data_IF_535266787890
#
_entry.id   IF_535266787890
#
_cell.length_a   1.000
_cell.length_b   1.000
_cell.length_c   1.000
_cell.angle_alpha   90.00
_cell.angle_beta   90.00
_cell.angle_gamma   90.00
#
_symmetry.space_group_name_H-M   'P 1'
#
loop_
_entity.id
_entity.type
_entity.pdbx_description
1 polymer ?
#
# COMPACT_ATOMS: atom_id res chain seq x y z
N UNK A 1 -5.68 -9.93 -3.75
CA UNK A 1 -5.06 -11.00 -3.44
C UNK A 1 -3.40 -10.79 -3.93
N UNK A 2 -2.21 -11.77 -3.01
CA UNK A 2 -1.06 -11.79 -2.91
C UNK A 2 -0.16 -12.98 -1.95
N UNK A 3 0.75 -13.37 -2.71
CA UNK A 3 1.27 -14.38 -2.41
C UNK A 3 2.56 -13.91 -2.17
N UNK A 4 3.04 -14.21 -0.54
CA UNK A 4 4.57 -14.70 -0.44
C UNK A 4 5.35 -15.84 -0.75
N UNK A 5 6.10 -15.32 -2.40
CA UNK A 5 6.42 -16.32 -3.00
C UNK A 5 8.13 -17.28 -2.48
N UNK A 6 8.20 -16.69 -1.32
CA UNK A 6 9.22 -17.45 0.00
C UNK A 6 8.34 -18.45 0.54
N UNK A 7 9.82 -19.28 0.16
CA UNK A 7 8.74 -20.80 0.91
C UNK A 7 8.98 -20.74 2.62
N UNK A 8 10.18 -20.25 3.11
CA UNK A 8 10.58 -19.64 4.59
C UNK A 8 10.28 -18.25 4.95
N UNK A 9 9.28 -17.92 5.15
CA UNK A 9 9.38 -16.13 6.00
C UNK A 9 9.71 -16.21 6.87
N UNK A 10 10.29 -16.67 8.48
CA UNK A 10 10.80 -16.33 9.21
C UNK A 10 11.64 -17.81 9.53
N UNK A 11 11.75 -19.07 9.45
CA UNK A 11 12.67 -19.55 9.47
C UNK A 11 13.65 -19.58 8.44
N UNK A 12 14.89 -19.12 9.09
CA UNK A 12 16.02 -18.57 8.44
C UNK A 12 17.40 -20.03 8.05
N UNK A 13 16.90 -20.61 9.54
CA UNK A 13 18.13 -22.09 9.36
C UNK A 13 17.60 -23.06 8.40
N UNK A 14 16.74 -23.03 7.73
CA UNK A 14 15.93 -24.27 6.47
C UNK A 14 16.44 -24.12 5.62
N UNK A 15 15.42 -23.45 4.46
CA UNK A 15 15.86 -23.18 3.44
C UNK A 15 16.77 -21.68 2.59
N UNK A 16 17.30 -20.65 2.94
CA UNK A 16 18.15 -20.10 3.30
C UNK A 16 19.31 -20.80 3.47
N UNK A 17 20.18 -20.22 2.56
CA UNK A 17 21.26 -20.65 2.07
C UNK A 17 22.46 -19.40 2.74
N UNK A 18 23.29 -19.69 3.38
CA UNK A 18 24.16 -18.43 3.99
C UNK A 18 25.21 -19.44 4.31
N UNK A 19 26.42 -18.24 4.16
CA UNK A 19 27.58 -18.78 5.14
C UNK A 19 28.01 -17.94 6.18
N UNK A 20 27.46 -17.81 7.46
CA UNK A 20 27.61 -17.40 8.42
C UNK A 20 26.89 -17.97 9.58
N UNK A 21 26.50 -17.07 11.03
CA UNK A 21 26.09 -17.67 12.16
C UNK A 21 24.54 -17.38 11.93
N UNK A 22 23.30 -18.35 12.16
CA UNK A 22 22.25 -17.92 12.48
C UNK A 22 21.93 -17.71 13.81
N UNK A 23 21.18 -17.29 14.76
CA UNK A 23 20.34 -17.32 16.25
C UNK A 23 19.49 -17.25 16.33
N UNK A 24 18.29 -17.86 16.54
CA UNK A 24 16.94 -17.76 16.73
C UNK A 24 16.48 -17.08 18.24
N UNK A 25 15.30 -16.67 18.32
CA UNK A 25 15.35 -16.64 20.05
C UNK A 25 15.40 -14.62 20.29
N UNK A 26 15.25 -14.27 19.57
CA UNK A 26 16.07 -12.74 19.47
C UNK A 26 14.70 -11.73 19.51
N UNK A 27 14.69 -10.75 20.60
CA UNK A 27 13.29 -9.86 20.56
C UNK A 27 13.24 -9.31 19.11
N UNK A 28 12.18 -9.58 18.79
CA UNK A 28 11.09 -9.34 17.50
C UNK A 28 10.09 -7.94 17.51
N UNK A 29 9.48 -7.96 16.52
CA UNK A 29 8.48 -6.82 16.15
C UNK A 29 7.42 -7.25 17.21
N UNK A 30 6.40 -6.21 17.56
CA UNK A 30 5.65 -6.43 18.44
C UNK A 30 5.43 -7.07 19.54
N UNK A 31 7.24 -7.43 20.42
CA UNK A 31 7.04 -7.87 21.28
C UNK A 31 7.47 -9.50 21.23
N UNK A 32 7.26 -9.88 19.86
CA UNK A 32 7.30 -11.51 19.67
C UNK A 32 9.08 -11.72 20.41
N UNK A 33 9.47 -13.24 20.18
CA UNK A 33 10.52 -13.77 20.13
C UNK A 33 11.04 -14.23 19.35
N UNK A 34 10.57 -14.50 18.02
CA UNK A 34 10.83 -15.10 17.40
C UNK A 34 11.62 -14.50 15.71
N UNK A 35 12.70 -13.32 16.24
CA UNK A 35 13.52 -13.00 15.13
C UNK A 35 15.22 -13.60 15.45
N UNK A 36 15.09 -13.23 14.51
CA UNK A 36 16.68 -14.63 14.11
C UNK A 36 17.83 -13.17 13.96
N UNK A 37 18.88 -13.04 14.56
CA UNK A 37 20.35 -12.25 13.97
C UNK A 37 21.22 -13.17 13.36
N UNK A 38 21.59 -12.64 12.31
CA UNK A 38 22.70 -13.10 11.06
C UNK A 38 23.97 -12.32 11.34
N UNK A 39 24.77 -12.92 12.08
CA UNK A 39 26.38 -12.80 11.77
C UNK A 39 26.96 -13.25 10.58
N UNK A 40 27.69 -12.74 9.26
CA UNK A 40 28.31 -13.06 8.84
C UNK A 40 30.13 -13.35 8.92
N UNK A 41 30.53 -13.66 8.20
CA UNK A 41 32.19 -14.27 8.48
C UNK A 41 32.75 -13.28 7.73
N UNK A 42 32.61 -12.84 6.86
CA UNK A 42 33.14 -11.93 5.81
C UNK A 42 32.04 -11.15 5.15
N UNK A 43 32.84 -10.22 4.57
CA UNK A 43 32.15 -9.05 3.69
C UNK A 43 30.77 -9.71 2.68
N UNK A 44 31.53 -10.64 1.79
CA UNK A 44 30.64 -11.26 1.10
C UNK A 44 29.59 -12.14 1.09
N UNK A 45 29.72 -12.97 2.60
CA UNK A 45 28.53 -13.77 2.74
C UNK A 45 26.92 -13.41 3.12
N UNK A 46 26.35 -13.29 2.44
CA UNK A 46 25.36 -13.29 2.74
C UNK A 46 23.93 -14.56 2.94
N UNK A 47 22.38 -13.77 3.44
CA UNK A 47 21.42 -14.74 3.75
C UNK A 47 20.66 -14.54 2.43
N UNK A 48 20.53 -16.08 1.88
CA UNK A 48 19.42 -15.69 0.99
C UNK A 48 18.61 -17.11 0.65
N UNK A 49 17.11 -16.67 0.11
CA UNK A 49 16.68 -18.07 -0.67
C UNK A 49 16.68 -17.62 -2.02
N UNK A 50 16.36 -19.19 -2.63
CA UNK A 50 16.01 -19.10 -4.29
C UNK A 50 14.12 -18.81 -4.39
N UNK A 51 14.28 -17.98 -5.51
CA UNK A 51 12.79 -18.22 -6.14
C UNK A 51 12.81 -17.92 -7.62
N UNK A 52 11.67 -18.20 -8.04
CA UNK A 52 11.51 -18.33 -9.53
C UNK A 52 10.40 -17.32 -9.96
N UNK A 53 10.40 -16.17 -9.78
CA UNK A 53 9.75 -15.06 -9.98
C UNK A 53 9.71 -14.25 -11.10
N UNK A 54 8.68 -13.52 -11.59
CA UNK A 54 8.84 -12.27 -12.79
C UNK A 54 8.11 -11.19 -13.20
N UNK A 55 8.57 -10.25 -13.61
CA UNK A 55 7.74 -8.64 -13.37
C UNK A 55 8.27 -7.83 -12.40
N UNK A 56 7.29 -6.82 -11.96
CA UNK A 56 7.07 -5.87 -10.97
C UNK A 56 7.25 -6.89 -9.72
N UNK A 57 8.30 -6.73 -8.41
CA UNK A 57 8.27 -7.52 -7.14
C UNK A 57 8.48 -6.50 -6.46
N UNK A 58 7.99 -7.18 -5.05
CA UNK A 58 8.31 -6.08 -3.88
C UNK A 58 9.40 -6.96 -2.88
N UNK A 59 10.54 -6.90 -2.29
CA UNK A 59 11.06 -7.75 -1.55
C UNK A 59 11.08 -7.24 -0.13
N UNK A 60 10.38 -7.76 0.82
CA UNK A 60 10.31 -6.41 2.16
C UNK A 60 10.98 -7.74 3.31
N UNK A 61 11.22 -6.74 4.59
CA UNK A 61 11.54 -7.88 5.88
C UNK A 61 11.94 -6.57 6.70
N UNK A 62 11.97 -7.35 8.33
CA UNK A 62 11.83 -6.26 9.13
C UNK A 62 12.81 -6.59 9.76
N UNK A 63 14.13 -5.17 10.41
CA UNK A 63 15.12 -5.21 11.12
C UNK A 63 14.99 -4.73 12.24
N UNK A 64 15.82 -4.81 12.76
CA UNK A 64 16.15 -4.36 14.19
C UNK A 64 17.34 -2.87 14.10
N UNK A 65 16.76 -1.76 14.49
CA UNK A 65 17.88 -0.93 14.60
C UNK A 65 19.05 -1.06 15.19
N UNK A 66 20.22 -0.46 14.32
CA UNK A 66 21.60 -1.37 14.90
C UNK A 66 22.19 0.34 14.21
N UNK A 67 23.02 1.13 14.99
CA UNK A 67 23.84 2.38 14.79
C UNK A 67 24.95 1.95 13.91
N UNK A 68 25.48 0.55 14.25
CA UNK A 68 26.89 0.40 13.68
C UNK A 68 26.54 -0.09 11.93
N UNK A 69 25.25 -0.58 11.69
CA UNK A 69 25.29 -1.60 10.40
C UNK A 69 23.79 -1.35 9.93
N UNK A 70 23.95 -1.14 8.63
CA UNK A 70 22.94 -1.56 7.77
C UNK A 70 22.76 -2.65 7.11
N UNK A 71 21.76 -2.82 5.59
CA UNK A 71 21.27 -4.07 5.24
C UNK A 71 21.26 -3.66 3.66
N UNK A 72 22.18 -4.63 2.74
CA UNK A 72 21.90 -4.38 1.39
C UNK A 72 20.39 -5.88 1.06
N UNK A 73 19.80 -4.95 0.38
CA UNK A 73 18.98 -6.28 -0.08
C UNK A 73 19.40 -6.18 -1.64
N UNK A 74 19.21 -7.59 -2.06
CA UNK A 74 20.18 -7.76 -3.62
C UNK A 74 19.06 -8.59 -3.97
N UNK A 75 18.51 -8.70 -5.26
CA UNK A 75 17.60 -9.31 -6.10
C UNK A 75 18.65 -9.61 -7.29
N UNK A 76 18.99 -11.02 -7.58
CA UNK A 76 19.35 -11.73 -8.40
C UNK A 76 19.17 -11.85 -10.04
N UNK A 77 19.22 -11.91 -10.52
CA UNK A 77 18.54 -12.87 -12.03
C UNK A 77 18.75 -11.86 -13.21
N UNK A 78 17.91 -11.51 -14.44
CA UNK A 78 18.14 -10.92 -15.42
C UNK A 78 18.54 -9.19 -15.16
N UNK A 79 18.56 -8.63 -14.44
CA UNK A 79 19.28 -7.59 -13.72
C UNK A 79 19.11 -7.57 -12.78
N UNK A 80 20.55 -6.93 -11.94
CA UNK A 80 20.86 -7.24 -10.74
C UNK A 80 20.45 -5.72 -10.14
N UNK A 81 19.32 -5.92 -9.32
CA UNK A 81 18.55 -5.13 -8.71
C UNK A 81 19.49 -5.02 -7.19
N UNK A 82 19.34 -3.85 -6.66
CA UNK A 82 20.06 -3.56 -5.15
C UNK A 82 19.23 -2.07 -4.41
N UNK A 83 19.49 -2.16 -3.01
CA UNK A 83 19.28 -1.54 -2.34
C UNK A 83 19.60 -1.24 -0.95
N UNK A 84 20.62 -0.43 -0.75
CA UNK A 84 21.26 -0.24 0.81
C UNK A 84 20.26 0.44 1.50
N UNK A 85 20.11 0.02 2.67
CA UNK A 85 19.24 0.63 3.99
C UNK A 85 20.34 1.10 5.07
N UNK A 86 20.15 1.99 5.82
CA UNK A 86 20.97 2.74 7.20
C UNK A 86 19.62 2.18 8.23
N UNK A 87 20.29 1.32 9.52
CA UNK A 87 19.33 0.76 10.56
C UNK A 87 20.12 1.55 11.34
N UNK A 88 20.72 2.13 11.62
CA UNK A 88 20.51 3.78 12.32
C UNK A 88 19.64 4.59 12.61
N UNK A 89 19.31 4.96 11.30
CA UNK A 89 18.01 6.38 10.86
C UNK A 89 16.83 6.03 10.54
N UNK A 90 16.47 4.72 9.97
CA UNK A 90 15.90 4.28 9.06
C UNK A 90 15.85 4.96 7.85
N UNK A 91 16.85 5.33 7.07
CA UNK A 91 16.69 5.61 5.69
C UNK A 91 17.26 4.55 4.54
N UNK A 92 17.16 4.93 3.42
CA UNK A 92 17.56 4.37 2.07
C UNK A 92 18.95 5.40 2.34
N UNK A 93 19.82 4.60 1.45
CA UNK A 93 21.36 4.87 1.23
C UNK A 93 21.63 5.67 -0.41
N UNK A 94 20.75 4.19 -0.69
CA UNK A 94 21.41 4.28 -2.26
C UNK A 94 20.15 3.03 -3.08
N UNK A 95 19.84 2.99 -4.34
CA UNK A 95 19.32 1.99 -5.01
C UNK A 95 19.75 1.61 -6.49
N UNK A 96 19.86 0.73 -6.90
CA UNK A 96 20.21 0.27 -8.49
C UNK A 96 19.28 -0.35 -8.71
N UNK A 97 18.40 -0.45 -9.72
CA UNK A 97 17.19 -1.16 -10.65
C UNK A 97 16.02 -1.33 -9.60
N UNK A 98 16.25 -0.46 -9.05
CA UNK A 98 14.95 -0.22 -8.02
C UNK A 98 14.29 0.58 -7.25
N UNK A 99 13.46 0.65 -6.79
CA UNK A 99 12.37 2.10 -5.75
C UNK A 99 12.56 1.16 -4.68
N UNK A 100 12.58 2.04 -3.33
CA UNK A 100 12.65 1.39 -2.04
C UNK A 100 11.80 2.30 -1.12
N UNK A 101 11.51 1.88 0.07
CA UNK A 101 11.15 2.44 1.19
C UNK A 101 11.50 1.38 2.34
N UNK A 102 11.02 2.60 4.01
CA UNK A 102 11.89 2.34 5.16
C UNK A 102 10.14 2.52 5.88
N UNK A 103 9.68 2.37 6.67
CA UNK A 103 8.56 2.44 7.39
C UNK A 103 9.04 2.07 8.68
N UNK A 104 8.79 3.07 9.95
CA UNK A 104 8.98 2.22 11.20
C UNK A 104 7.96 1.44 11.48
N UNK A 105 8.33 0.32 12.53
CA UNK A 105 7.59 -1.19 12.76
C UNK A 105 7.57 -1.11 14.29
N UNK A 106 7.65 0.12 15.05
CA UNK A 106 7.66 -0.13 16.69
C UNK A 106 9.01 0.80 17.11
N UNK A 107 9.44 1.29 18.01
CA UNK A 107 10.65 1.91 18.70
C UNK A 107 11.92 1.74 17.86
N UNK A 108 12.31 0.33 17.69
CA UNK A 108 13.51 -0.28 17.18
C UNK A 108 13.20 -1.00 16.39
N UNK A 109 12.56 -0.91 15.20
CA UNK A 109 12.04 -2.00 14.33
C UNK A 109 12.16 -0.91 13.29
N UNK A 110 12.07 -1.32 11.68
CA UNK A 110 12.07 -0.95 10.37
C UNK A 110 11.65 -1.91 9.53
N UNK A 111 10.81 -1.34 8.86
CA UNK A 111 10.36 -2.21 7.50
C UNK A 111 10.93 -2.32 6.07
N UNK A 112 12.07 -2.43 6.05
CA UNK A 112 12.50 -1.94 4.65
C UNK A 112 11.90 -3.15 3.29
N UNK A 113 11.58 -2.10 2.27
CA UNK A 113 11.46 -2.99 1.26
C UNK A 113 11.94 -2.54 -0.21
N UNK A 114 12.11 -3.12 -1.14
CA UNK A 114 12.61 -2.69 -2.25
C UNK A 114 11.99 -3.80 -3.62
N UNK A 115 10.90 -2.52 -4.00
CA UNK A 115 10.90 -3.09 -5.41
C UNK A 115 11.46 -2.77 -6.72
N UNK A 116 11.56 -3.77 -7.10
CA UNK A 116 12.35 -3.69 -8.83
C UNK A 116 11.38 -4.83 -9.57
N UNK A 117 11.83 -4.54 -11.04
CA UNK A 117 10.78 -5.32 -12.35
C UNK A 117 12.35 -6.33 -13.40
N UNK A 118 11.83 -7.57 -13.16
CA UNK A 118 13.36 -8.70 -13.30
C UNK A 118 12.54 -9.79 -13.62
N UNK A 119 13.03 -10.86 -14.07
CA UNK A 119 13.24 -12.23 -13.74
C UNK A 119 14.03 -12.38 -12.78
N UNK A 120 13.56 -12.57 -11.72
CA UNK A 120 14.64 -13.16 -10.22
C UNK A 120 14.98 -14.53 -10.36
N UNK A 121 16.05 -14.98 -9.54
CA UNK A 121 16.26 -16.64 -8.94
C UNK A 121 16.55 -16.47 -7.74
N UNK A 122 17.00 -14.95 -6.94
CA UNK A 122 17.56 -15.19 -5.70
C UNK A 122 16.92 -13.61 -4.85
N UNK A 123 17.55 -13.79 -3.86
CA UNK A 123 16.70 -12.31 -3.02
C UNK A 123 18.11 -12.67 -1.57
N UNK A 124 18.52 -11.81 -1.70
CA UNK A 124 20.11 -11.95 -0.74
C UNK A 124 19.45 -10.73 0.31
N UNK A 125 19.97 -11.19 1.47
CA UNK A 125 20.61 -9.60 2.61
C UNK A 125 21.52 -9.87 2.91
N UNK A 126 22.39 -8.84 2.68
CA UNK A 126 23.83 -8.54 3.37
C UNK A 126 24.32 -7.57 4.32
N UNK A 127 24.93 -7.73 5.35
CA UNK A 127 24.98 -7.04 6.07
C UNK A 127 26.20 -5.88 5.33
N UNK A 128 26.48 -4.96 5.82
CA UNK A 128 26.66 -3.53 5.44
C UNK A 128 26.81 -2.38 6.84
N UNK A 129 27.61 -1.64 5.97
CA UNK A 129 27.91 -0.41 7.43
C UNK A 129 26.50 0.40 6.88
N UNK A 130 26.09 1.72 7.42
CA UNK A 130 25.21 2.59 7.20
C UNK A 130 25.77 3.48 6.20
N UNK A 131 27.09 3.23 5.08
CA UNK A 131 27.36 4.05 4.07
C UNK A 131 27.47 2.90 2.68
N UNK A 132 26.58 2.20 2.44
CA UNK A 132 26.69 1.28 1.68
C UNK A 132 27.61 0.28 0.94
N UNK A 133 28.59 -0.08 2.35
CA UNK A 133 29.65 -0.82 2.09
C UNK A 133 29.38 -2.24 2.73
N UNK A 134 29.89 -3.11 2.02
CA UNK A 134 29.80 -4.82 2.91
C UNK A 134 30.70 -4.67 3.59
N UNK A 135 30.25 -5.43 4.88
CA UNK A 135 31.02 -5.63 6.09
C UNK A 135 31.05 -6.76 6.73
N UNK A 136 31.87 -7.32 7.80
CA UNK A 136 31.86 -8.06 8.92
C UNK A 136 30.82 -7.75 9.96
N UNK A 137 30.03 -8.03 10.21
CA UNK A 137 28.53 -7.91 11.11
C UNK A 137 27.89 -8.55 11.12
N UNK A 138 26.79 -7.88 12.21
CA UNK A 138 25.51 -8.64 12.26
C UNK A 138 24.28 -7.66 12.12
N UNK A 139 23.26 -8.56 11.55
CA UNK A 139 21.91 -7.76 11.53
C UNK A 139 20.86 -8.88 12.28
N UNK A 140 19.43 -8.25 13.28
CA UNK A 140 18.70 -8.57 13.68
C UNK A 140 17.58 -8.88 12.80
N UNK A 141 16.88 -9.71 12.45
CA UNK A 141 16.37 -9.76 11.16
C UNK A 141 14.72 -10.56 11.40
N UNK A 142 13.50 -10.19 10.83
CA UNK A 142 12.23 -10.90 10.74
C UNK A 142 11.55 -10.77 9.76
N UNK A 143 10.67 -11.82 9.59
CA UNK A 143 9.26 -11.79 8.39
C UNK A 143 9.41 -11.09 6.70
N UNK A 144 10.61 -11.90 6.28
CA UNK A 144 10.75 -11.91 4.93
C UNK A 144 9.24 -12.55 3.86
N UNK A 145 9.78 -11.66 3.12
CA UNK A 145 8.39 -11.66 2.02
C UNK A 145 8.73 -11.04 0.59
N UNK A 146 8.47 -12.09 -0.22
CA UNK A 146 8.76 -11.76 -1.79
C UNK A 146 7.48 -11.55 -2.39
N UNK A 147 6.78 -10.49 -2.77
CA UNK A 147 5.23 -10.70 -3.38
C UNK A 147 5.27 -10.12 -5.21
N UNK A 148 4.67 -10.14 -5.68
CA UNK A 148 4.38 -9.56 -7.34
C UNK A 148 3.61 -8.30 -7.10
N UNK A 149 3.82 -7.20 -7.54
CA UNK A 149 3.37 -5.86 -7.19
C UNK A 149 4.48 -5.13 -6.71
N UNK A 150 4.30 -3.71 -6.66
CA UNK A 150 4.61 -2.32 -6.46
C UNK A 150 4.69 -1.95 -5.09
N UNK A 151 4.17 -2.68 -4.38
CA UNK A 151 4.76 -2.77 -2.88
C UNK A 151 4.75 -3.92 -1.59
N UNK A 152 5.28 -3.53 -0.86
CA UNK A 152 4.61 -4.67 0.33
C UNK A 152 3.33 -4.88 1.12
N UNK A 153 3.06 -6.01 1.01
CA UNK A 153 1.23 -5.97 2.17
C UNK A 153 1.97 -6.19 3.51
N UNK A 154 0.78 -6.51 4.30
CA UNK A 154 1.03 -6.45 5.84
C UNK A 154 1.38 -8.23 5.33
N UNK A 155 2.51 -8.19 6.53
CA UNK A 155 2.77 -10.00 6.51
C UNK A 155 2.45 -11.44 6.23
N UNK A 156 3.13 -12.15 5.31
CA UNK A 156 1.78 -13.21 4.82
C UNK A 156 2.71 -14.62 5.24
N UNK A 157 2.84 -15.17 6.56
CA UNK A 157 3.94 -16.11 6.87
C UNK A 157 3.64 -17.53 5.98
N UNK A 158 4.85 -18.08 5.76
CA UNK A 158 5.03 -19.07 5.11
C UNK A 158 6.07 -19.89 5.71
N UNK A 159 5.82 -21.38 5.53
CA UNK A 159 6.59 -22.72 6.72
C UNK A 159 6.31 -24.42 5.40
N UNK A 160 7.68 -23.76 4.69
CA UNK A 160 7.98 -25.30 3.67
C UNK A 160 7.09 -24.96 2.40
N UNK A 161 6.02 -23.71 2.05
CA UNK A 161 5.43 -23.47 0.77
C UNK A 161 5.25 -22.17 0.76
N UNK A 162 5.03 -21.40 -0.40
CA UNK A 162 4.53 -20.32 -0.63
C UNK A 162 2.82 -19.93 -0.29
N UNK A 163 2.67 -19.01 0.36
CA UNK A 163 1.13 -18.84 0.90
C UNK A 163 0.93 -17.52 0.36
N UNK A 164 -0.62 -17.78 -0.31
CA UNK A 164 -1.39 -16.40 -0.83
C UNK A 164 -2.59 -16.40 0.66
N UNK A 165 -2.75 -15.10 0.24
CA UNK A 165 -3.88 -13.97 1.53
C UNK A 165 -4.53 -13.98 0.38
N UNK A 166 -5.90 -13.97 0.31
CA UNK A 166 -7.13 -13.34 -0.25
C UNK A 166 -6.94 -11.98 -0.08
N UNK A 167 -7.53 -10.94 -1.05
CA UNK A 167 -7.86 -9.95 -0.97
C UNK A 167 -9.29 -9.21 0.45
N UNK A 168 -9.19 -8.66 1.15
CA UNK A 168 -9.77 -8.01 2.16
C UNK A 168 -10.81 -7.50 1.07
N UNK A 169 -12.35 -7.83 1.25
CA UNK A 169 -13.66 -7.22 0.57
C UNK A 169 -14.32 -6.54 1.57
N UNK A 170 -14.51 -5.25 1.68
CA UNK A 170 -15.39 -4.60 2.21
C UNK A 170 -16.48 -3.73 1.50
N UNK A 171 -17.83 -4.51 2.16
CA UNK A 171 -19.04 -3.85 1.52
C UNK A 171 -19.85 -3.39 2.76
N UNK A 172 -20.24 -2.34 3.06
CA UNK A 172 -21.54 -2.26 3.85
C UNK A 172 -23.25 -2.05 2.76
N UNK A 173 -23.74 -3.02 3.15
CA UNK A 173 -25.30 -2.97 2.10
C UNK A 173 -26.22 -2.75 3.25
N UNK A 174 -27.65 -2.15 2.26
CA UNK A 174 -28.68 -2.13 3.06
C UNK A 174 -28.53 -0.89 3.80
N UNK A 175 -28.08 0.12 3.66
CA UNK A 175 -27.39 1.62 4.36
C UNK A 175 -28.32 2.74 3.71
N UNK A 176 -29.19 2.11 3.09
CA UNK A 176 -30.23 3.39 2.16
C UNK A 176 -30.64 4.44 3.13
N UNK A 177 -30.93 4.17 4.16
CA UNK A 177 -31.59 4.98 5.49
C UNK A 177 -30.69 6.24 5.57
N UNK A 178 -29.06 5.62 6.08
CA UNK A 178 -28.14 6.81 6.12
C UNK A 178 -27.36 7.40 4.72
N UNK A 179 -27.84 7.07 3.62
CA UNK A 179 -27.73 7.75 2.10
C UNK A 179 -28.52 8.30 1.82
N UNK A 180 -28.28 9.89 0.84
CA UNK A 180 -29.77 10.17 0.27
C UNK A 180 -29.35 10.36 -0.95
N UNK A 181 -30.23 9.58 -2.09
CA UNK A 181 -29.73 9.56 -3.08
C UNK A 181 -30.11 10.91 -4.41
N UNK A 182 -30.67 12.01 -3.27
CA UNK A 182 -30.46 13.41 -3.88
C UNK A 182 -29.25 14.20 -3.83
N UNK A 183 -29.06 14.52 -2.60
CA UNK A 183 -27.90 14.95 -2.23
C UNK A 183 -26.83 14.26 -1.45
N UNK A 184 -25.80 14.86 -0.87
CA UNK A 184 -24.99 14.45 0.45
C UNK A 184 -23.68 14.80 0.15
N UNK A 185 -22.83 14.30 0.99
CA UNK A 185 -20.96 14.17 0.99
C UNK A 185 -20.52 13.24 1.29
N UNK A 186 -19.99 11.71 0.42
CA UNK A 186 -19.39 10.56 0.79
C UNK A 186 -17.98 12.14 1.20
N UNK A 187 -17.30 11.67 2.62
CA UNK A 187 -16.01 11.97 2.85
C UNK A 187 -15.19 11.13 3.13
N UNK A 188 -13.76 10.80 2.53
CA UNK A 188 -12.77 10.37 3.61
C UNK A 188 -11.45 10.41 2.76
N UNK A 189 -10.69 9.89 4.55
CA UNK A 189 -9.27 10.27 4.55
C UNK A 189 -8.44 9.25 3.78
N UNK A 190 -7.97 9.21 2.95
CA UNK A 190 -7.53 7.84 2.12
C UNK A 190 -5.47 8.26 1.75
N UNK A 191 -4.73 7.40 1.83
CA UNK A 191 -3.71 7.15 0.89
C UNK A 191 -3.74 6.00 0.03
N UNK A 192 -3.02 5.99 -0.94
CA UNK A 192 -2.43 4.72 -1.81
C UNK A 192 -1.51 3.47 -1.38
N UNK A 193 -0.82 2.86 -1.56
CA UNK A 193 -0.41 1.98 -1.40
C UNK A 193 1.44 2.72 -2.03
N UNK A 194 0.84 2.89 -3.23
CA UNK A 194 1.76 2.96 -4.38
C UNK A 194 0.75 3.72 -5.62
N UNK A 195 1.57 5.00 -6.41
CA UNK A 195 1.41 5.22 -7.74
C UNK A 195 1.57 4.36 -8.61
N UNK A 196 0.57 3.62 -8.64
CA UNK A 196 0.90 2.24 -9.52
C UNK A 196 -0.34 2.30 -10.91
N UNK A 197 -0.93 3.56 -11.08
CA UNK A 197 -1.48 3.89 -12.19
C UNK A 197 -2.93 2.78 -12.35
N UNK A 198 -3.58 1.90 -11.06
CA UNK A 198 -4.30 1.58 -11.20
C UNK A 198 -5.81 1.99 -10.46
N UNK A 199 -6.86 1.23 -11.20
CA UNK A 199 -8.16 1.71 -10.42
C UNK A 199 -8.54 1.27 -9.22
N UNK A 200 -8.47 1.88 -8.31
CA UNK A 200 -9.05 1.84 -6.93
C UNK A 200 -10.43 3.05 -6.67
N UNK A 201 -11.83 2.28 -6.12
CA UNK A 201 -12.34 3.24 -5.35
C UNK A 201 -13.42 2.80 -3.90
N UNK A 202 -13.52 3.95 -3.58
CA UNK A 202 -14.75 3.61 -2.43
C UNK A 202 -15.92 4.51 -3.38
N UNK A 203 -17.17 3.72 -3.06
CA UNK A 203 -18.33 4.48 -3.57
C UNK A 203 -19.17 3.91 -2.40
N UNK A 204 -20.55 4.79 -2.71
CA UNK A 204 -22.03 4.64 -2.70
C UNK A 204 -22.69 4.25 -3.90
N UNK A 205 -23.55 3.06 -3.67
CA UNK A 205 -24.02 2.89 -5.33
C UNK A 205 -25.06 1.92 -4.77
N UNK A 206 -25.83 1.29 -5.72
CA UNK A 206 -26.81 0.58 -5.61
C UNK A 206 -26.85 -1.39 -5.84
N UNK A 207 -25.39 -1.44 -5.63
CA UNK A 207 -25.11 -2.85 -5.81
C UNK A 207 -24.66 -3.02 -7.12
N UNK A 208 -24.41 -1.85 -7.79
CA UNK A 208 -24.01 -2.02 -9.14
C UNK A 208 -23.32 -0.50 -9.95
N UNK A 209 -22.65 -0.87 -10.72
CA UNK A 209 -21.72 0.31 -11.31
C UNK A 209 -22.65 1.30 -12.02
N UNK A 210 -23.86 1.66 -11.90
CA UNK A 210 -24.54 1.89 -13.08
C UNK A 210 -25.31 3.69 -12.00
N UNK A 211 -25.70 3.13 -10.82
CA UNK A 211 -26.05 4.35 -9.96
C UNK A 211 -24.89 4.43 -8.73
N UNK A 212 -23.79 5.37 -8.96
CA UNK A 212 -22.73 5.50 -8.02
C UNK A 212 -22.18 6.65 -7.89
N UNK A 213 -22.22 7.04 -6.62
CA UNK A 213 -21.02 8.55 -6.30
C UNK A 213 -20.18 8.23 -5.46
N UNK A 214 -18.42 8.01 -6.08
CA UNK A 214 -17.39 7.61 -6.19
C UNK A 214 -16.37 8.48 -6.00
N UNK A 215 -15.21 8.28 -5.43
CA UNK A 215 -13.81 8.70 -5.21
C UNK A 215 -13.17 7.45 -5.17
N UNK A 216 -11.90 7.72 -6.38
CA UNK A 216 -11.07 6.73 -6.79
C UNK A 216 -9.63 7.41 -7.09
N UNK A 217 -8.65 6.40 -7.11
CA UNK A 217 -7.58 6.62 -8.11
C UNK A 217 -7.68 6.22 -9.18
N UNK A 218 -7.06 6.58 -10.52
CA UNK A 218 -6.87 6.39 -11.60
C UNK A 218 -5.62 5.57 -12.41
N UNK A 219 -5.85 5.70 -14.07
CA UNK A 219 -4.46 5.23 -14.54
C UNK A 219 -3.73 6.08 -15.04
N UNK A 220 -3.86 7.37 -14.59
CA UNK A 220 -3.09 8.72 -13.99
C UNK A 220 -2.18 8.39 -13.33
N UNK A 221 -0.95 9.27 -13.10
CA UNK A 221 0.01 9.42 -11.91
C UNK A 221 -0.81 10.81 -11.22
N UNK A 222 -0.78 10.10 -9.16
CA UNK A 222 -1.32 11.30 -8.60
C UNK A 222 -2.50 11.93 -9.11
N UNK A 223 -3.31 11.31 -9.12
CA UNK A 223 -4.53 11.72 -9.70
C UNK A 223 -5.81 11.22 -8.53
N UNK A 224 -6.34 12.31 -8.02
CA UNK A 224 -7.87 11.75 -7.11
C UNK A 224 -9.05 11.87 -8.24
N UNK A 225 -10.32 10.92 -8.58
CA UNK A 225 -11.30 11.48 -9.53
C UNK A 225 -12.17 11.13 -8.30
N UNK A 226 -13.35 12.18 -8.71
CA UNK A 226 -14.28 12.01 -7.98
C UNK A 226 -15.42 11.48 -9.46
N UNK A 227 -16.63 10.33 -8.96
CA UNK A 227 -17.46 10.13 -10.43
C UNK A 227 -19.13 10.29 -9.82
N UNK A 228 -19.99 10.40 -10.72
CA UNK A 228 -21.02 10.17 -10.65
C UNK A 228 -21.83 9.34 -11.53
N UNK A 229 -22.38 8.90 -11.19
CA UNK A 229 -23.22 8.13 -12.42
C UNK A 229 -24.69 7.75 -11.85
N UNK A 230 -25.75 8.03 -12.85
CA UNK A 230 -27.31 8.01 -12.53
C UNK A 230 -28.02 7.16 -13.34
N UNK A 231 -27.31 5.89 -13.51
CA UNK A 231 -28.20 4.80 -14.35
C UNK A 231 -28.60 5.20 -15.80
N UNK A 232 -29.37 6.71 -15.93
CA UNK A 232 -30.16 7.36 -17.14
C UNK A 232 -28.74 7.74 -17.88
N UNK A 233 -27.31 7.37 -17.93
CA UNK A 233 -26.54 7.76 -18.68
C UNK A 233 -25.52 8.67 -18.53
N UNK A 234 -26.06 9.46 -17.60
CA UNK A 234 -25.46 10.42 -17.01
C UNK A 234 -24.29 9.71 -16.32
N UNK A 235 -22.73 10.66 -16.85
CA UNK A 235 -21.96 10.38 -16.21
C UNK A 235 -20.57 11.37 -16.40
N UNK A 236 -20.40 12.04 -14.62
CA UNK A 236 -19.24 12.56 -15.39
C UNK A 236 -18.61 12.54 -14.12
N UNK A 237 -17.45 13.41 -14.30
CA UNK A 237 -16.16 12.82 -13.27
C UNK A 237 -15.29 14.70 -13.10
N UNK A 238 -14.67 14.52 -11.59
CA UNK A 238 -13.89 15.77 -11.52
C UNK A 238 -12.67 15.17 -11.11
N UNK A 239 -11.63 15.79 -11.85
CA UNK A 239 -10.39 15.20 -11.61
C UNK A 239 -9.04 16.10 -11.20
N UNK A 240 -8.56 15.92 -10.44
CA UNK A 240 -7.40 16.28 -9.73
C UNK A 240 -6.15 16.29 -9.00
N UNK A 241 -5.16 16.80 -9.65
CA UNK A 241 -3.61 16.08 -9.77
C UNK A 241 -3.35 16.73 -8.17
N UNK A 242 -3.14 15.38 -7.17
CA UNK A 242 -2.16 15.81 -6.28
C UNK A 242 -0.79 15.92 -6.15
N UNK A 243 0.10 16.22 -5.07
CA UNK A 243 1.54 16.12 -5.34
C UNK A 243 1.63 14.61 -4.99
N UNK A 244 1.01 14.13 -4.28
CA UNK A 244 1.59 12.69 -3.53
C UNK A 244 0.33 11.70 -3.25
N UNK A 245 -0.38 10.82 -3.91
CA UNK A 245 -1.25 10.13 -3.33
C UNK A 245 -0.91 8.96 -2.46
N UNK A 246 0.15 8.81 -1.87
CA UNK A 246 0.68 8.03 -1.27
C UNK A 246 0.37 8.68 0.33
N UNK A 247 0.45 10.13 0.90
CA UNK A 247 0.54 10.83 1.51
C UNK A 247 -1.25 10.31 1.55
N UNK A 248 -1.46 10.75 3.10
CA UNK A 248 -2.98 11.16 3.24
C UNK A 248 -3.64 12.41 2.85
N UNK A 249 -4.58 12.45 2.05
CA UNK A 249 -6.01 13.32 1.49
C UNK A 249 -6.96 13.04 2.27
N UNK A 250 -7.22 14.36 2.87
CA UNK A 250 -9.11 14.31 3.01
C UNK A 250 -9.78 15.11 1.97
N UNK A 251 -10.71 13.84 1.75
CA UNK A 251 -11.24 14.50 0.51
C UNK A 251 -12.64 14.41 0.48
N UNK A 252 -13.49 15.62 0.16
CA UNK A 252 -14.42 15.29 0.47
C UNK A 252 -15.64 15.85 -1.06
N UNK A 253 -16.21 14.60 -1.85
CA UNK A 253 -17.18 15.00 -2.30
C UNK A 253 -18.55 14.95 -2.17
N UNK A 254 -19.21 16.73 -2.54
CA UNK A 254 -20.61 16.94 -2.57
C UNK A 254 -21.57 16.34 -3.82
N UNK A 255 -22.27 15.98 -3.47
CA UNK A 255 -23.39 15.26 -4.76
C UNK A 255 -24.50 16.19 -4.24
N UNK A 256 -24.85 17.11 -5.24
CA UNK A 256 -26.43 18.00 -5.44
C UNK A 256 -26.56 17.85 -6.83
N UNK A 257 -27.36 17.22 -7.02
CA UNK A 257 -28.20 17.66 -8.88
C UNK A 257 -27.89 19.38 -9.38
N UNK A 258 -27.08 19.39 -9.78
CA UNK A 258 -26.64 20.60 -10.63
C UNK A 258 -25.54 21.64 -9.39
N UNK A 259 -25.62 21.38 -8.57
CA UNK A 259 -24.61 21.81 -7.70
C UNK A 259 -23.29 20.98 -6.78
N UNK A 260 -22.52 19.78 -7.93
CA UNK A 260 -21.15 19.25 -7.47
C UNK A 260 -19.86 20.06 -6.82
N UNK A 261 -19.57 19.70 -6.28
CA UNK A 261 -18.13 19.87 -6.18
C UNK A 261 -16.98 19.12 -4.91
N UNK A 262 -15.45 19.13 -5.31
CA UNK A 262 -14.52 18.21 -4.86
C UNK A 262 -13.78 19.01 -4.12
N UNK A 263 -13.63 18.38 -2.55
CA UNK A 263 -12.71 19.70 -2.05
C UNK A 263 -11.32 18.34 -1.34
N UNK A 264 -10.74 19.15 -1.33
CA UNK A 264 -9.21 18.39 -0.77
C UNK A 264 -8.38 19.35 -0.30
N UNK A 265 -7.85 18.61 1.32
CA UNK A 265 -7.46 19.22 2.15
C UNK A 265 -7.30 20.88 2.54
N UNK A 266 -8.84 21.10 2.75
CA UNK A 266 -8.95 21.74 3.37
C UNK A 266 -10.01 23.61 1.61
N UNK A 267 -9.56 22.95 0.44
CA UNK A 267 -9.51 23.55 -1.11
C UNK A 267 -10.66 23.02 -1.83
N UNK A 268 -11.73 23.65 -1.98
CA UNK A 268 -12.23 23.59 -3.42
C UNK A 268 -11.60 23.24 -4.68
N UNK A 269 -11.69 22.25 -5.40
CA UNK A 269 -10.32 22.02 -6.35
C UNK A 269 -11.22 21.94 -7.49
N UNK A 270 -12.54 21.42 -7.56
CA UNK A 270 -13.37 21.36 -8.60
C UNK A 270 -14.90 21.39 -8.44
N UNK A 271 -15.37 22.36 -9.59
CA UNK A 271 -16.81 22.49 -9.10
C UNK A 271 -17.66 21.78 -11.06
N UNK A 272 -18.95 21.05 -10.49
CA UNK A 272 -19.70 20.70 -11.55
C UNK A 272 -20.83 20.86 -11.83
N UNK A 273 -21.97 21.45 -12.24
CA UNK A 273 -23.03 21.88 -12.50
C UNK A 273 -24.05 21.04 -13.00
N UNK A 274 -23.08 19.45 -13.68
CA UNK A 274 -24.17 18.83 -14.24
C UNK A 274 -25.86 18.25 -12.89
N UNK A 275 -26.16 18.14 -13.86
CA UNK A 275 -27.68 17.37 -13.01
C UNK A 275 -27.24 15.92 -13.58
N UNK A 276 -28.13 15.55 -12.18
CA UNK A 276 -28.32 13.59 -12.02
C UNK A 276 -29.59 13.23 -11.50
N UNK A 277 -29.98 12.15 -11.79
CA UNK A 277 -31.34 11.68 -11.46
C UNK A 277 -30.95 9.68 -11.01
N UNK A 278 -30.44 9.16 -9.94
CA UNK A 278 -30.63 7.80 -10.06
C UNK A 278 -31.98 7.47 -9.98
N UNK A 279 -31.45 6.27 -11.31
CA UNK A 279 -32.17 5.11 -11.15
C UNK A 279 -32.97 4.69 -10.46
N UNK A 280 -31.93 3.84 -9.80
CA UNK A 280 -32.13 3.30 -7.83
C UNK A 280 -31.65 4.05 -6.96
N UNK A 281 -32.00 3.59 -5.93
CA UNK A 281 -31.70 4.35 -4.66
C UNK A 281 -30.34 3.90 -4.01
N UNK A 282 -29.07 4.71 -4.06
CA UNK A 282 -28.20 4.34 -3.10
C UNK A 282 -28.39 3.42 -2.06
N UNK A 283 -27.80 2.64 -1.80
CA UNK A 283 -28.24 1.34 -0.84
C UNK A 283 -26.72 0.81 0.17
N UNK A 284 -25.81 0.80 -0.35
CA UNK A 284 -24.78 0.08 0.08
C UNK A 284 -23.40 1.39 -0.56
N UNK A 285 -22.60 1.24 0.31
CA UNK A 285 -21.06 1.77 0.78
C UNK A 285 -19.97 0.33 0.29
N UNK A 286 -19.26 0.97 -0.56
CA UNK A 286 -18.42 -0.30 -0.83
C UNK A 286 -17.25 0.33 -0.88
N UNK A 287 -15.83 -0.70 -0.72
CA UNK A 287 -14.43 -0.30 -0.91
C UNK A 287 -14.14 -0.56 -2.32
N UNK A 288 -14.99 -0.41 -3.50
CA UNK A 288 -14.93 -0.85 -5.20
C UNK A 288 -15.81 0.04 -5.60
N UNK A 289 -16.19 -0.01 -7.23
CA UNK A 289 -17.14 0.56 -7.70
C UNK A 289 -18.79 0.36 -7.87
N UNK A 290 -18.77 -1.14 -6.42
CA UNK A 290 -20.28 -1.48 -6.94
C UNK A 290 -20.79 -2.43 -7.06
N UNK A 291 -19.65 -2.94 -8.58
CA UNK A 291 -19.60 -3.87 -9.24
C UNK A 291 -18.96 -5.43 -8.71
N UNK A 292 -17.88 -4.76 -7.75
CA UNK A 292 -17.12 -6.02 -7.33
C UNK A 292 -15.80 -5.41 -8.07
N UNK A 293 -15.59 -4.37 -9.04
CA UNK A 293 -14.46 -4.43 -9.38
C UNK A 293 -14.12 -2.92 -9.34
N UNK A 294 -12.62 -2.60 -9.71
CA UNK A 294 -11.92 -1.36 -9.20
C UNK A 294 -11.73 -1.24 -7.43
N UNK A 295 -11.35 -2.49 -6.74
CA UNK A 295 -11.36 -2.72 -5.29
C UNK A 295 -10.22 -1.51 -4.95
N UNK A 296 -10.45 -1.01 -3.89
CA UNK A 296 -9.72 -0.18 -3.09
C UNK A 296 -8.82 -0.98 -2.56
N UNK A 297 -7.74 -1.08 -2.53
CA UNK A 297 -7.05 -1.10 -1.74
C UNK A 297 -5.40 0.01 -1.41
N UNK A 298 -5.44 -0.21 -0.31
CA UNK A 298 -5.00 1.20 0.33
C UNK A 298 -4.74 1.74 1.89
N UNK A 299 -4.73 2.82 2.44
CA UNK A 299 -4.81 3.17 3.37
C UNK A 299 -5.80 4.38 3.87
N UNK A 300 -7.18 3.89 4.74
CA UNK A 300 -8.52 4.37 5.24
C UNK A 300 -8.00 4.97 6.76
N UNK A 301 -8.07 5.98 7.27
CA UNK A 301 -7.86 6.86 8.31
C UNK A 301 -9.89 6.93 8.69
N UNK A 302 -10.64 7.55 7.73
CA UNK A 302 -12.26 7.85 8.34
C UNK A 302 -12.71 7.54 6.68
N UNK A 303 -13.65 7.03 6.92
CA UNK A 303 -15.12 7.32 5.66
C UNK A 303 -16.40 8.10 6.71
N UNK A 304 -16.93 8.80 6.02
CA UNK A 304 -18.61 9.38 6.76
C UNK A 304 -19.39 9.91 5.13
N UNK A 305 -20.37 9.80 5.84
CA UNK A 305 -21.36 10.15 4.48
C UNK A 305 -22.52 10.52 5.21
N UNK A 306 -22.89 11.75 4.56
CA UNK A 306 -23.98 13.12 5.27
C UNK A 306 -24.95 13.29 4.39
N UNK A 307 -25.85 12.82 5.14
CA UNK A 307 -27.21 13.32 3.97
C UNK A 307 -27.45 13.89 3.39
N UNK A 308 -27.17 15.19 3.45
CA UNK A 308 -27.55 16.67 3.32
C UNK A 308 -26.12 17.32 2.36
N UNK A 309 -25.74 18.07 1.59
CA UNK A 309 -24.97 18.68 1.03
C UNK A 309 -24.72 19.54 2.00
N UNK A 310 -23.38 19.84 2.68
CA UNK A 310 -22.68 20.44 3.26
C UNK A 310 -22.22 21.97 2.14
N UNK A 311 -22.45 23.42 3.37
CA UNK A 311 -22.16 24.60 2.78
C UNK A 311 -20.65 24.17 2.20
N UNK A 312 -19.71 25.30 1.62
CA UNK A 312 -18.54 25.84 1.04
C UNK A 312 -17.66 25.35 2.30
N UNK A 313 -17.99 26.26 3.77
CA UNK A 313 -17.16 26.57 4.91
C UNK A 313 -17.52 25.45 5.56
N UNK A 314 -17.88 24.44 5.72
CA UNK A 314 -18.37 23.11 6.20
C UNK A 314 -17.35 21.85 5.61
N UNK A 315 -17.42 22.06 4.45
CA UNK A 315 -16.64 21.27 3.11
C UNK A 315 -14.96 21.61 3.76
N UNK A 316 -14.94 22.75 3.54
CA UNK A 316 -13.40 23.42 3.98
C UNK A 316 -13.11 22.79 5.43
N UNK A 317 -13.43 23.20 6.18
CA UNK A 317 -13.61 22.41 7.70
C UNK A 317 -13.51 21.07 7.66
N UNK A 318 -14.04 20.33 7.27
CA UNK A 318 -14.27 18.66 7.29
C UNK A 318 -13.26 18.04 6.59
N UNK A 319 -12.07 18.81 5.56
CA UNK A 319 -11.06 18.27 4.54
C UNK A 319 -9.61 19.11 5.56
N UNK A 320 -9.46 20.40 6.02
CA UNK A 320 -8.86 20.97 6.85
C UNK A 320 -7.79 19.86 7.48
#
# INVERSE_FOLDING_TARGET
>A
QRTNELTQSNQFDTTWSQSGTLTSGQDGVGGSTDAWKFENPNATSGLHQNDTTSGVQTFSAYFKKNSNYGVRFFAFGSVNCSTYFDLDNGAVVSSINSTAKVESAGADWFRCSMTFDQTNTQCYFYVTNNTSTQVVGNITLQYAQLEQGSYATSYIPTSGSTVTRNQDIFTRDGIGSLINSTEGVLFVEMAALSDDLTFRSISLNDGTNTNSVGIRYRTNSNRINAIIKDGNGVTFQMNFDVSDITQFKKIALKYKSGDNSLYINGTEVVTNSSTFSFTSALNDASFNRGDGNDDFFGKVKQLQVYTTALTDAQLTSLTS
#
